data_IF_689317123821
#
_entry.id   IF_689317123821
#
_cell.length_a   1.000
_cell.length_b   1.000
_cell.length_c   1.000
_cell.angle_alpha   90.00
_cell.angle_beta   90.00
_cell.angle_gamma   90.00
#
_symmetry.space_group_name_H-M   'P 1'
#
loop_
_entity.id
_entity.type
_entity.pdbx_description
1 polymer ?
#
# COMPACT_ATOMS: atom_id res chain seq x y z
N UNK A 1 -21.09 29.40 -65.31
CA UNK A 1 -19.08 29.05 -65.57
C UNK A 1 -18.97 29.35 -63.96
N UNK A 2 -18.44 28.82 -63.29
CA UNK A 2 -18.24 29.61 -61.99
C UNK A 2 -16.39 29.96 -61.75
N UNK A 3 -16.19 31.03 -60.83
CA UNK A 3 -14.94 30.99 -60.60
C UNK A 3 -15.05 31.75 -58.85
N UNK A 4 -14.83 30.75 -57.92
CA UNK A 4 -14.79 31.57 -56.46
C UNK A 4 -13.00 31.09 -56.31
N UNK A 5 -13.19 31.84 -55.22
CA UNK A 5 -12.02 31.60 -54.10
C UNK A 5 -10.52 32.77 -54.72
N UNK A 6 -9.39 32.94 -53.52
CA UNK A 6 -9.84 32.30 -52.38
C UNK A 6 -8.96 34.09 -51.61
N UNK A 7 -9.00 34.08 -50.30
CA UNK A 7 -8.68 34.92 -49.22
C UNK A 7 -8.36 34.10 -47.74
N UNK A 8 -7.42 33.20 -47.65
CA UNK A 8 -6.44 33.16 -46.59
C UNK A 8 -7.46 33.13 -45.36
N UNK A 9 -7.26 31.95 -44.96
CA UNK A 9 -7.61 31.70 -43.43
C UNK A 9 -6.13 31.83 -42.72
N UNK A 10 -5.41 32.03 -41.72
CA UNK A 10 -4.53 32.07 -41.28
C UNK A 10 -4.66 30.89 -40.03
N UNK A 11 -4.09 30.09 -40.57
CA UNK A 11 -3.97 28.67 -39.72
C UNK A 11 -2.77 28.85 -38.42
N UNK A 12 -2.85 29.18 -37.27
CA UNK A 12 -2.62 29.06 -36.04
C UNK A 12 -1.77 28.09 -35.93
N UNK A 13 -0.49 27.95 -36.35
CA UNK A 13 0.53 26.79 -36.58
C UNK A 13 0.71 26.43 -34.88
N UNK A 14 0.17 25.50 -34.76
CA UNK A 14 0.33 24.50 -33.21
C UNK A 14 1.86 24.10 -34.72
N UNK A 15 2.71 24.70 -33.43
CA UNK A 15 4.45 23.95 -33.49
C UNK A 15 4.00 22.36 -33.12
N UNK A 16 4.35 21.31 -34.48
CA UNK A 16 4.18 20.19 -33.63
C UNK A 16 5.18 19.72 -33.05
N UNK A 17 5.28 19.45 -31.88
CA UNK A 17 6.69 18.74 -31.30
C UNK A 17 7.54 18.27 -32.28
N UNK A 18 8.40 18.09 -32.35
CA UNK A 18 10.03 17.16 -33.16
C UNK A 18 10.01 16.11 -32.72
N UNK A 19 9.82 14.87 -33.38
CA UNK A 19 10.46 13.79 -32.74
C UNK A 19 11.70 13.93 -32.03
N UNK A 20 12.63 14.93 -32.12
CA UNK A 20 13.61 15.18 -31.36
C UNK A 20 13.31 15.60 -29.67
N UNK A 21 12.30 16.88 -29.61
CA UNK A 21 11.90 17.03 -28.61
C UNK A 21 10.76 16.18 -27.91
N UNK A 22 10.40 15.00 -28.54
CA UNK A 22 9.44 13.98 -27.91
C UNK A 22 10.20 13.33 -27.59
N UNK A 23 11.38 12.99 -27.70
CA UNK A 23 12.43 12.00 -27.28
C UNK A 23 13.55 12.76 -26.19
N UNK A 24 13.78 13.66 -26.17
CA UNK A 24 13.86 14.90 -24.95
C UNK A 24 13.19 14.42 -24.01
N UNK A 25 12.03 15.14 -23.49
CA UNK A 25 10.64 14.68 -22.97
C UNK A 25 11.10 13.41 -22.04
N UNK A 26 11.05 12.43 -23.15
CA UNK A 26 10.95 11.20 -22.56
C UNK A 26 12.65 10.80 -21.76
N UNK A 27 13.16 10.95 -22.24
CA UNK A 27 14.47 11.11 -21.87
C UNK A 27 15.04 11.68 -20.42
N UNK A 28 14.52 12.75 -20.34
CA UNK A 28 14.49 13.61 -19.20
C UNK A 28 14.44 12.81 -17.71
N UNK A 29 12.87 12.05 -17.44
CA UNK A 29 12.71 11.37 -16.24
C UNK A 29 12.99 9.56 -16.27
N UNK A 30 13.63 8.99 -17.68
CA UNK A 30 14.15 7.90 -18.06
C UNK A 30 15.27 7.38 -16.52
N UNK A 31 16.35 8.21 -16.20
CA UNK A 31 17.32 7.30 -14.97
C UNK A 31 17.02 7.59 -13.71
N UNK A 32 15.70 8.49 -13.89
CA UNK A 32 14.52 8.35 -12.13
C UNK A 32 14.14 6.80 -12.24
N UNK A 33 12.96 7.10 -13.58
CA UNK A 33 12.36 5.61 -13.81
C UNK A 33 13.24 4.51 -13.22
N UNK A 34 14.39 4.65 -14.36
CA UNK A 34 15.14 3.02 -14.41
C UNK A 34 15.51 2.54 -12.82
N UNK A 35 16.34 3.97 -12.07
CA UNK A 35 16.26 3.69 -10.53
C UNK A 35 15.43 3.00 -10.04
N UNK A 36 14.54 3.68 -10.07
CA UNK A 36 13.19 3.50 -8.78
C UNK A 36 13.09 2.51 -9.54
N UNK A 37 12.87 1.44 -10.69
CA UNK A 37 12.71 0.21 -10.45
C UNK A 37 13.43 -0.62 -10.61
N UNK A 38 14.72 -0.50 -10.86
CA UNK A 38 15.69 -1.92 -10.08
C UNK A 38 15.49 -1.62 -8.70
N UNK A 39 15.37 -0.45 -8.15
CA UNK A 39 15.42 -0.21 -6.63
C UNK A 39 14.56 -1.73 -5.70
N UNK A 40 13.17 -0.88 -6.10
CA UNK A 40 11.67 -1.77 -5.81
C UNK A 40 11.85 -2.88 -6.72
N UNK A 41 12.57 -3.73 -7.74
CA UNK A 41 12.95 -4.92 -7.85
C UNK A 41 14.19 -5.80 -7.15
N UNK A 42 14.78 -5.13 -6.77
CA UNK A 42 15.81 -5.23 -4.83
C UNK A 42 15.73 -5.67 -4.31
N UNK A 43 14.76 -4.95 -3.84
CA UNK A 43 13.72 -4.98 -2.59
C UNK A 43 12.70 -6.11 -2.39
N UNK A 44 12.04 -6.36 -3.99
CA UNK A 44 11.37 -7.27 -3.79
C UNK A 44 12.45 -8.68 -4.04
N UNK A 45 13.21 -8.84 -4.50
CA UNK A 45 13.51 -10.19 -4.42
C UNK A 45 14.24 -10.97 -3.18
N UNK A 46 14.23 -9.72 -2.07
CA UNK A 46 14.64 -9.93 -0.82
C UNK A 46 13.45 -10.69 0.02
N UNK A 47 12.29 -9.84 -0.23
CA UNK A 47 11.12 -10.27 0.19
C UNK A 47 10.60 -11.57 -0.27
N UNK A 48 10.54 -11.87 -1.40
CA UNK A 48 10.45 -13.04 -2.15
C UNK A 48 11.21 -13.99 -1.35
N UNK A 49 12.50 -14.03 -1.37
CA UNK A 49 13.73 -14.98 -0.30
C UNK A 49 13.18 -15.19 0.83
N UNK A 50 12.20 -14.42 1.31
CA UNK A 50 11.73 -14.94 3.16
C UNK A 50 10.29 -15.46 2.48
N UNK A 51 9.68 -14.71 1.45
CA UNK A 51 8.43 -15.27 1.31
C UNK A 51 8.15 -17.17 1.29
N UNK A 52 9.17 -17.70 0.50
CA UNK A 52 9.59 -19.26 -0.19
C UNK A 52 9.81 -20.05 1.05
N UNK A 53 10.09 -19.25 2.07
CA UNK A 53 10.66 -20.07 3.53
C UNK A 53 9.01 -19.62 4.16
N UNK A 54 7.80 -19.83 3.14
CA UNK A 54 6.62 -19.76 3.92
C UNK A 54 6.61 -18.57 5.56
N UNK A 55 7.53 -17.49 5.71
CA UNK A 55 7.67 -17.04 6.68
C UNK A 55 7.22 -15.63 6.56
N UNK A 56 5.68 -15.58 6.67
CA UNK A 56 5.02 -14.33 6.22
C UNK A 56 5.45 -13.15 7.60
N UNK A 57 5.46 -13.62 8.47
CA UNK A 57 5.98 -12.83 9.42
C UNK A 57 7.11 -12.17 9.36
N UNK A 58 8.25 -12.53 8.69
CA UNK A 58 9.72 -11.88 8.08
C UNK A 58 9.28 -11.24 7.12
N UNK A 59 8.42 -11.38 5.98
CA UNK A 59 8.19 -10.97 5.31
C UNK A 59 7.86 -9.65 5.34
N UNK A 60 6.54 -9.37 6.41
CA UNK A 60 6.23 -8.27 6.94
C UNK A 60 7.56 -7.32 7.76
N UNK A 61 8.27 -8.01 8.42
CA UNK A 61 9.03 -7.85 9.27
C UNK A 61 9.86 -6.61 8.35
N UNK A 62 10.50 -7.29 7.19
CA UNK A 62 11.31 -7.25 6.79
C UNK A 62 10.70 -5.78 5.08
N UNK A 63 9.87 -5.87 5.22
CA UNK A 63 9.13 -4.92 4.43
C UNK A 63 9.45 -3.40 5.38
N UNK A 64 8.74 -3.41 6.58
CA UNK A 64 8.49 -2.36 7.61
C UNK A 64 10.17 -2.03 7.77
N UNK A 65 11.40 -2.90 7.57
CA UNK A 65 12.33 -2.15 7.74
C UNK A 65 13.10 -1.89 6.74
N UNK A 66 12.37 -1.69 5.33
CA UNK A 66 12.76 -1.03 3.87
C UNK A 66 11.93 0.16 3.87
N UNK A 67 11.10 0.52 4.41
CA UNK A 67 9.95 1.75 4.31
C UNK A 67 9.75 2.10 3.01
N UNK A 68 9.40 1.65 2.35
CA UNK A 68 9.36 1.72 0.65
C UNK A 68 7.78 0.98 0.68
N UNK A 69 7.21 2.39 0.79
CA UNK A 69 5.53 2.13 0.29
C UNK A 69 5.13 1.60 -0.88
N UNK A 70 5.85 1.40 -1.78
CA UNK A 70 5.52 0.63 -3.37
C UNK A 70 6.45 -0.46 -3.62
N UNK A 71 7.09 -1.33 -2.51
CA UNK A 71 7.17 -2.42 -2.39
C UNK A 71 5.99 -2.97 -1.40
N UNK A 72 5.81 -2.57 -0.17
CA UNK A 72 4.25 -2.89 0.72
C UNK A 72 3.72 -2.88 -0.49
N UNK A 73 2.87 -1.99 -0.94
CA UNK A 73 1.48 -1.62 -1.87
C UNK A 73 1.43 -3.43 -2.54
N UNK A 74 2.50 -3.64 -3.36
CA UNK A 74 2.77 -4.64 -4.08
C UNK A 74 2.37 -6.00 -3.40
N UNK A 75 3.27 -6.04 -2.27
CA UNK A 75 2.90 -7.48 -1.40
C UNK A 75 1.43 -7.23 -0.57
N UNK A 76 1.11 -6.63 0.10
CA UNK A 76 0.08 -6.67 0.78
C UNK A 76 -1.30 -6.41 -0.27
N UNK A 77 -0.98 -6.53 -1.53
CA UNK A 77 -1.96 -6.70 -2.20
C UNK A 77 -2.00 -8.07 -2.77
N UNK A 78 -0.90 -8.98 -3.01
CA UNK A 78 -1.16 -10.33 -2.96
C UNK A 78 -1.18 -10.98 -1.86
N UNK A 79 -0.77 -10.29 -0.53
CA UNK A 79 -1.50 -11.13 1.04
C UNK A 79 -3.44 -10.66 0.60
N UNK A 80 -3.93 -9.86 0.52
CA UNK A 80 -4.93 -9.71 0.64
C UNK A 80 -5.88 -10.44 -0.89
N UNK A 81 -4.92 -10.99 -1.48
CA UNK A 81 -5.49 -12.06 -1.86
C UNK A 81 -5.89 -13.57 -1.63
N UNK A 82 -5.17 -13.76 -0.83
CA UNK A 82 -4.80 -14.81 0.11
C UNK A 82 -5.23 -14.61 1.51
N UNK A 83 -6.29 -13.61 1.62
CA UNK A 83 -6.71 -12.93 2.78
C UNK A 83 -6.87 -13.83 4.12
N UNK A 84 -7.37 -15.51 3.72
CA UNK A 84 -7.41 -16.05 4.62
C UNK A 84 -6.31 -16.93 5.31
N UNK A 85 -5.16 -16.54 4.57
CA UNK A 85 -4.06 -17.00 5.48
C UNK A 85 -3.63 -16.10 6.78
N UNK A 86 -4.34 -14.69 7.10
CA UNK A 86 -3.78 -14.20 7.68
C UNK A 86 -4.44 -14.06 9.03
N UNK A 87 -3.11 -14.15 9.96
CA UNK A 87 -4.13 -14.50 11.11
C UNK A 87 -3.99 -13.12 11.78
N UNK A 88 -4.70 -13.28 13.48
CA UNK A 88 -4.34 -11.78 14.58
C UNK A 88 -3.08 -12.05 14.61
N UNK A 89 -1.96 -12.64 14.53
CA UNK A 89 -0.67 -12.06 14.70
C UNK A 89 0.06 -11.49 13.48
N UNK A 90 -0.59 -12.06 12.45
CA UNK A 90 0.07 -11.34 11.12
C UNK A 90 -0.36 -10.17 11.07
N UNK A 91 -1.99 -9.86 11.33
CA UNK A 91 -2.37 -8.33 11.44
C UNK A 91 -1.70 -7.39 12.48
N UNK A 92 -1.14 -7.74 13.54
CA UNK A 92 -0.27 -6.83 14.19
C UNK A 92 0.41 -5.78 13.62
N UNK A 93 1.38 -7.02 13.25
CA UNK A 93 2.58 -6.35 11.72
C UNK A 93 1.91 -5.85 10.38
N UNK A 94 0.91 -6.09 10.28
CA UNK A 94 0.35 -5.49 8.53
C UNK A 94 -0.02 -4.06 9.35
N UNK A 95 -0.41 -3.98 10.69
CA UNK A 95 -1.69 -2.38 10.77
C UNK A 95 -0.70 -1.25 10.83
N UNK A 96 0.73 -1.60 11.25
CA UNK A 96 1.76 -0.54 11.19
C UNK A 96 1.87 -0.13 9.49
N UNK A 97 1.95 -1.24 8.95
CA UNK A 97 2.26 -0.99 7.19
C UNK A 97 1.52 -0.07 6.36
N UNK A 98 -0.08 -0.85 6.70
CA UNK A 98 -1.19 -0.05 6.27
C UNK A 98 -1.28 1.23 7.22
N UNK A 99 -0.43 1.70 8.22
CA UNK A 99 -0.97 3.51 8.37
C UNK A 99 0.18 3.97 8.00
N UNK A 100 1.17 3.54 7.51
CA UNK A 100 2.39 3.91 6.68
C UNK A 100 2.09 4.29 5.30
N UNK A 101 1.66 3.10 4.92
CA UNK A 101 1.23 3.38 3.54
C UNK A 101 -0.31 4.44 3.32
N UNK A 102 -0.85 4.53 4.19
CA UNK A 102 -1.81 6.06 3.97
C UNK A 102 -1.30 7.14 3.95
N UNK A 103 0.27 7.20 4.07
CA UNK A 103 0.65 8.37 4.27
C UNK A 103 1.87 8.97 2.99
N UNK A 104 1.51 8.01 1.76
CA UNK A 104 2.20 7.39 0.35
C UNK A 104 0.96 8.61 -0.95
N UNK A 105 2.07 9.26 -1.06
CA UNK A 105 1.16 10.27 -2.45
C UNK A 105 0.47 9.98 -3.64
N UNK A 106 0.71 8.49 -3.70
CA UNK A 106 0.30 7.50 -4.55
C UNK A 106 -1.09 7.28 -4.53
N UNK A 107 -2.46 7.20 -5.61
CA UNK A 107 -4.16 7.48 -4.75
C UNK A 107 -3.71 5.68 -5.07
N UNK A 108 -3.47 5.20 -5.71
CA UNK A 108 -3.24 3.34 -5.75
C UNK A 108 -2.96 2.90 -4.52
N UNK A 109 -1.80 3.18 -3.61
CA UNK A 109 -1.26 2.96 -2.27
C UNK A 109 -1.99 3.22 -1.52
N UNK A 110 -2.84 4.19 -1.54
CA UNK A 110 -4.39 4.62 -0.34
C UNK A 110 -5.53 3.38 -0.87
N UNK A 111 -5.69 3.28 -1.72
CA UNK A 111 -6.60 2.65 -2.15
C UNK A 111 -6.60 1.15 -1.58
N UNK A 112 -5.10 0.31 -2.12
CA UNK A 112 -4.70 -1.23 -1.64
C UNK A 112 -4.83 -0.74 0.20
N UNK A 113 -4.23 0.25 0.97
CA UNK A 113 -4.14 0.48 2.46
C UNK A 113 -5.30 0.13 3.11
N UNK A 114 -6.67 1.02 2.65
CA UNK A 114 -7.96 1.14 2.70
C UNK A 114 -8.59 -0.47 2.73
N UNK A 115 -8.38 -0.57 1.43
CA UNK A 115 -9.22 -1.75 0.87
C UNK A 115 -8.72 -3.54 1.76
N UNK A 116 -7.41 -3.11 2.10
CA UNK A 116 -6.94 -3.95 3.30
C UNK A 116 -7.49 -3.85 4.50
N UNK A 117 -7.19 -2.78 4.92
CA UNK A 117 -7.90 -2.20 6.43
C UNK A 117 -8.83 -2.85 6.84
N UNK A 118 -10.01 -2.43 6.08
CA UNK A 118 -11.56 -2.83 5.47
C UNK A 118 -11.51 -4.44 6.10
N UNK A 119 -10.84 -5.25 4.95
CA UNK A 119 -10.69 -6.87 5.30
C UNK A 119 -10.64 -6.62 6.68
N UNK A 120 -9.25 -6.85 7.51
CA UNK A 120 -8.86 -6.82 8.09
C UNK A 120 -9.96 -6.09 9.69
N UNK A 121 -10.43 -5.34 9.30
CA UNK A 121 -11.48 -4.99 10.50
C UNK A 121 -12.46 -6.06 10.18
N UNK A 122 -12.85 -6.40 9.05
CA UNK A 122 -14.16 -7.69 8.98
C UNK A 122 -13.93 -8.61 9.43
N UNK A 123 -12.88 -9.17 9.71
CA UNK A 123 -12.15 -10.44 10.08
C UNK A 123 -12.04 -10.46 11.56
N UNK A 124 -11.14 -9.57 11.92
CA UNK A 124 -10.72 -9.70 13.33
C UNK A 124 -11.26 -8.07 14.11
N UNK A 125 -12.43 -7.28 13.39
CA UNK A 125 -12.95 -6.12 14.63
C UNK A 125 -13.68 -6.50 15.77
N UNK A 126 -14.31 -8.07 15.47
CA UNK A 126 -15.43 -8.59 16.82
C UNK A 126 -14.73 -8.85 17.75
N UNK A 127 -12.96 -9.82 17.35
CA UNK A 127 -12.34 -10.59 18.27
C UNK A 127 -11.46 -9.32 19.02
N UNK A 128 -10.95 -8.62 18.58
CA UNK A 128 -10.42 -7.21 19.20
C UNK A 128 -11.26 -6.48 19.79
N UNK A 129 -12.59 -6.03 19.60
CA UNK A 129 -13.50 -5.82 20.39
C UNK A 129 -13.69 -6.72 21.75
N UNK A 130 -14.50 -7.84 21.45
CA UNK A 130 -14.67 -8.62 22.56
C UNK A 130 -13.80 -8.83 23.09
N UNK A 131 -12.25 -8.90 23.01
CA UNK A 131 -11.27 -9.40 23.62
C UNK A 131 -11.11 -8.24 24.73
N UNK A 132 -10.94 -7.00 24.09
CA UNK A 132 -10.70 -5.38 24.91
C UNK A 132 -11.45 -5.05 25.89
N UNK A 133 -13.19 -5.84 25.90
CA UNK A 133 -14.40 -5.61 26.69
C UNK A 133 -14.22 -6.38 27.75
N UNK A 134 -13.62 -8.00 27.34
CA UNK A 134 -13.47 -9.04 28.70
C UNK A 134 -13.17 -8.57 29.88
N UNK A 135 -14.11 -8.72 31.05
CA UNK A 135 -13.45 -8.65 32.16
C UNK A 135 -12.19 -9.39 32.17
N UNK A 136 -11.24 -9.06 33.31
CA UNK A 136 -9.65 -9.89 33.72
C UNK A 136 -10.55 -11.27 33.92
N UNK A 137 -9.51 -12.19 33.44
CA UNK A 137 -9.09 -13.27 33.84
C UNK A 137 -9.04 -13.37 35.01
N UNK A 138 -9.41 -14.36 35.62
CA UNK A 138 -9.17 -14.91 37.01
C UNK A 138 -8.28 -16.63 37.25
N UNK A 139 -7.14 -16.49 36.98
CA UNK A 139 -6.28 -17.06 37.00
C UNK A 139 -5.13 -17.19 35.51
N UNK A 140 -4.42 -17.89 35.83
CA UNK A 140 -3.06 -17.82 34.92
C UNK A 140 -3.47 -18.10 33.42
N UNK A 141 -3.84 -17.55 32.41
CA UNK A 141 -3.78 -18.01 31.12
C UNK A 141 -3.07 -17.23 29.82
N UNK A 142 -2.04 -17.71 29.94
CA UNK A 142 -0.97 -17.14 29.05
C UNK A 142 -1.26 -16.88 27.61
N UNK A 143 -2.21 -18.09 27.12
CA UNK A 143 -3.31 -17.43 25.87
C UNK A 143 -4.08 -16.35 25.49
N UNK A 144 -4.40 -16.55 26.23
CA UNK A 144 -5.66 -15.08 26.70
C UNK A 144 -4.77 -14.29 26.93
N UNK A 145 -3.29 -14.26 27.57
CA UNK A 145 -2.79 -12.71 27.93
C UNK A 145 -2.12 -12.41 26.81
N UNK A 146 -1.38 -12.98 25.90
CA UNK A 146 -0.83 -13.26 24.36
C UNK A 146 -2.07 -12.90 23.43
N UNK A 147 -3.50 -13.19 23.42
CA UNK A 147 -4.52 -12.65 22.43
C UNK A 147 -4.61 -10.93 23.10
N UNK A 148 -4.80 -11.01 24.18
CA UNK A 148 -5.53 -9.58 24.87
C UNK A 148 -3.64 -8.79 24.02
N UNK A 149 -2.78 -8.91 24.07
CA UNK A 149 -1.59 -8.14 23.82
C UNK A 149 -1.30 -7.82 22.22
N UNK A 150 -1.51 -8.75 21.42
CA UNK A 150 -2.07 -8.35 19.66
C UNK A 150 -3.45 -7.58 20.23
N UNK A 151 -4.75 -8.10 20.61
CA UNK A 151 -5.46 -6.87 20.39
C UNK A 151 -5.67 -5.41 20.80
N UNK A 152 -4.78 -5.54 21.57
CA UNK A 152 -4.28 -4.03 21.95
C UNK A 152 -3.27 -3.19 21.15
N UNK A 153 -2.25 -4.46 20.60
CA UNK A 153 -1.71 -3.57 19.44
C UNK A 153 -2.20 -3.34 17.84
N UNK A 154 -3.32 -4.24 17.89
CA UNK A 154 -3.86 -3.69 16.47
C UNK A 154 -5.31 -2.61 17.34
N UNK A 155 -5.30 -2.57 18.19
CA UNK A 155 -6.76 -1.34 18.49
C UNK A 155 -5.51 0.14 18.81
N UNK A 156 -4.36 0.15 18.99
CA UNK A 156 -3.20 1.01 18.48
C UNK A 156 -3.53 1.32 17.75
N UNK A 157 -2.51 0.84 16.54
CA UNK A 157 -2.95 1.23 15.15
C UNK A 157 -4.08 1.64 14.71
N UNK A 158 -5.14 1.19 14.99
CA UNK A 158 -6.57 1.19 14.26
C UNK A 158 -7.32 2.32 14.76
N UNK A 159 -6.76 3.10 15.88
CA UNK A 159 -6.64 4.55 16.64
C UNK A 159 -6.19 5.18 15.92
N UNK A 160 -5.14 4.83 15.06
CA UNK A 160 -4.16 6.01 14.67
C UNK A 160 -4.77 5.89 12.90
N UNK A 161 -5.14 4.92 12.41
CA UNK A 161 -5.65 5.12 11.23
C UNK A 161 -7.01 5.96 10.90
N UNK A 162 -7.70 5.78 12.20
CA UNK A 162 -9.06 6.58 12.37
C UNK A 162 -8.65 8.24 12.28
N UNK A 163 -7.17 8.71 12.37
CA UNK A 163 -6.91 10.23 12.11
C UNK A 163 -6.74 10.20 10.87
N UNK A 164 -6.11 9.64 9.82
CA UNK A 164 -6.48 9.75 8.46
C UNK A 164 -7.31 9.61 7.58
N UNK A 165 -8.57 8.75 8.35
CA UNK A 165 -10.12 8.71 7.56
C UNK A 165 -10.45 10.28 6.94
N UNK A 166 -10.72 11.25 8.07
CA UNK A 166 -10.85 12.45 7.42
C UNK A 166 -10.42 13.40 6.66
N UNK A 167 -8.97 13.06 6.32
CA UNK A 167 -8.09 13.21 4.81
C UNK A 167 -8.80 12.99 3.80
N UNK A 168 -9.45 11.60 3.44
CA UNK A 168 -9.47 11.05 2.52
C UNK A 168 -10.74 11.06 1.86
N UNK A 169 -11.61 12.01 2.16
CA UNK A 169 -12.91 12.11 2.28
C UNK A 169 -13.58 13.51 1.76
#
# INVERSE_FOLDING_TARGET
>A
MGLRTHSISTEKATFSASDEDSIADVMEQHDEFISSMQNRSAKLKVVFGRWERNDVTEVISTMGKMGDHAVIADIVSIIMEKIDMVTLDLCTGLLPLLSDLLQSEMDRHLSISVEMLLNLVRIFGSVIYSTLSAKPSVGVDIEAEKRLERCNLCFVELEKVKRFLPSLM
#
